data_IF_707554941456
#
_entry.id   IF_707554941456
#
_cell.length_a   1.000
_cell.length_b   1.000
_cell.length_c   1.000
_cell.angle_alpha   90.00
_cell.angle_beta   90.00
_cell.angle_gamma   90.00
#
_symmetry.space_group_name_H-M   'P 1'
#
loop_
_entity.id
_entity.type
_entity.pdbx_description
1 polymer ?
#
# COMPACT_ATOMS: atom_id res chain seq x y z
N UNK A 1 -29.77 -31.96 -4.51
CA UNK A 1 -29.25 -31.92 -6.45
C UNK A 1 -29.25 -30.13 -6.44
N UNK A 2 -28.22 -29.36 -6.26
CA UNK A 2 -27.04 -29.37 -7.22
C UNK A 2 -25.76 -28.38 -6.21
N UNK A 3 -25.31 -29.91 -7.22
CA UNK A 3 -23.65 -29.55 -7.09
C UNK A 3 -23.01 -28.49 -7.69
N UNK A 4 -22.87 -27.00 -7.16
CA UNK A 4 -22.16 -25.81 -7.24
C UNK A 4 -20.92 -25.03 -6.06
N UNK A 5 -19.80 -25.62 -5.83
CA UNK A 5 -18.98 -25.04 -5.03
C UNK A 5 -17.64 -25.43 -5.17
N UNK A 6 -16.84 -26.57 -5.84
CA UNK A 6 -15.88 -26.89 -6.21
C UNK A 6 -14.67 -26.03 -7.26
N UNK A 7 -15.49 -25.74 -7.87
CA UNK A 7 -14.61 -24.70 -9.17
C UNK A 7 -14.50 -23.79 -8.36
N UNK A 8 -15.43 -23.02 -7.19
CA UNK A 8 -14.77 -21.66 -6.18
C UNK A 8 -14.30 -21.89 -5.60
N UNK A 9 -13.35 -23.20 -4.77
CA UNK A 9 -12.60 -23.47 -4.04
C UNK A 9 -11.15 -23.53 -4.54
N UNK A 10 -11.43 -23.52 -5.47
CA UNK A 10 -9.71 -23.85 -6.11
C UNK A 10 -8.94 -22.31 -6.55
N UNK A 11 -9.68 -21.65 -6.83
CA UNK A 11 -9.08 -20.29 -7.03
C UNK A 11 -8.12 -19.49 -5.84
N UNK A 12 -7.31 -20.58 -4.99
CA UNK A 12 -5.50 -20.08 -4.01
C UNK A 12 -4.99 -19.33 -4.55
N UNK A 13 -5.40 -18.91 -5.65
CA UNK A 13 -4.15 -17.70 -6.17
C UNK A 13 -4.41 -16.42 -5.81
N UNK A 14 -5.30 -15.99 -5.03
CA UNK A 14 -5.36 -14.27 -4.97
C UNK A 14 -4.52 -14.05 -3.13
N UNK A 15 -3.88 -13.00 -3.62
CA UNK A 15 -2.49 -12.33 -2.75
C UNK A 15 -1.49 -13.44 -2.48
N UNK A 16 -1.21 -14.28 -3.54
CA UNK A 16 -0.20 -15.21 -3.20
C UNK A 16 0.50 -15.09 -4.53
N UNK A 17 1.94 -15.11 -4.07
CA UNK A 17 3.44 -14.95 -4.95
C UNK A 17 3.59 -16.32 -5.19
N UNK A 18 3.60 -16.95 -6.61
CA UNK A 18 3.86 -18.16 -6.85
C UNK A 18 5.72 -18.23 -6.61
N UNK A 19 6.06 -19.67 -6.29
CA UNK A 19 7.56 -20.18 -6.49
C UNK A 19 8.09 -20.08 -7.29
N UNK A 20 9.17 -19.28 -7.42
CA UNK A 20 10.31 -19.44 -7.96
C UNK A 20 11.10 -20.77 -8.28
N UNK A 21 11.87 -21.34 -9.32
CA UNK A 21 12.92 -22.17 -9.11
C UNK A 21 13.73 -22.22 -8.03
N UNK A 22 14.74 -20.69 -8.24
CA UNK A 22 15.77 -20.10 -7.79
C UNK A 22 15.55 -20.10 -6.63
N UNK A 23 14.17 -19.77 -6.14
CA UNK A 23 14.02 -18.57 -4.91
C UNK A 23 14.48 -17.36 -5.33
N UNK A 24 14.45 -16.82 -6.12
CA UNK A 24 14.61 -15.71 -6.52
C UNK A 24 14.18 -14.39 -6.09
N UNK A 25 13.12 -14.51 -5.62
CA UNK A 25 11.81 -13.29 -5.45
C UNK A 25 11.94 -13.41 -4.34
N UNK A 26 12.63 -11.96 -3.78
CA UNK A 26 12.09 -11.59 -2.48
C UNK A 26 10.87 -11.15 -2.06
N UNK A 27 10.26 -11.44 -1.19
CA UNK A 27 9.05 -10.45 -0.36
C UNK A 27 9.28 -10.40 1.04
N UNK A 28 8.47 -9.13 0.84
CA UNK A 28 8.18 -8.48 1.93
C UNK A 28 7.05 -9.15 3.01
N UNK A 29 7.28 -8.85 4.43
CA UNK A 29 6.16 -9.30 5.25
C UNK A 29 4.93 -9.55 4.71
N UNK A 30 4.29 -8.39 4.51
CA UNK A 30 2.84 -7.96 4.07
C UNK A 30 2.81 -8.91 2.52
N UNK A 31 3.61 -9.48 1.50
CA UNK A 31 3.33 -9.49 0.36
C UNK A 31 3.36 -11.26 1.07
N UNK A 32 4.57 -11.61 1.71
CA UNK A 32 4.51 -13.01 2.08
C UNK A 32 3.26 -13.62 2.29
N UNK A 33 2.55 -12.71 3.00
CA UNK A 33 1.22 -13.22 3.81
C UNK A 33 -0.05 -13.34 3.15
N UNK A 34 -0.30 -14.57 3.39
CA UNK A 34 -1.70 -14.76 2.32
C UNK A 34 -3.28 -14.38 3.05
N UNK A 35 -4.44 -14.25 2.28
CA UNK A 35 -5.17 -12.72 2.38
C UNK A 35 -6.03 -13.59 3.62
N UNK A 36 -6.73 -14.63 4.04
CA UNK A 36 -7.09 -15.48 5.24
C UNK A 36 -6.59 -15.01 6.55
N UNK A 37 -4.95 -14.83 6.33
CA UNK A 37 -4.57 -14.33 7.58
C UNK A 37 -4.38 -12.78 7.78
N UNK A 38 -5.48 -12.12 7.30
CA UNK A 38 -5.91 -10.54 7.76
C UNK A 38 -6.11 -10.55 8.98
N UNK A 39 -6.28 -9.66 10.45
CA UNK A 39 -6.33 -9.98 11.55
C UNK A 39 -5.73 -10.44 12.70
N UNK A 40 -4.75 -11.64 11.82
CA UNK A 40 -4.01 -12.14 12.36
C UNK A 40 -2.46 -11.86 12.57
N UNK A 41 -2.27 -12.38 11.40
CA UNK A 41 -0.28 -12.19 11.81
C UNK A 41 -0.12 -10.64 10.56
N UNK A 42 -1.00 -10.12 9.48
CA UNK A 42 -0.97 -9.29 8.76
C UNK A 42 -2.04 -8.28 9.19
N UNK A 43 -2.31 -6.92 9.01
CA UNK A 43 -3.00 -5.99 9.54
C UNK A 43 -3.44 -5.34 7.95
N UNK A 44 -4.48 -4.21 8.24
CA UNK A 44 -4.65 -3.22 6.57
C UNK A 44 -3.87 -2.29 6.38
N UNK A 45 -4.21 -1.98 5.33
CA UNK A 45 -3.36 -0.93 4.74
C UNK A 45 -3.36 0.23 4.70
N UNK A 46 -5.44 0.08 4.89
CA UNK A 46 -6.04 1.20 4.80
C UNK A 46 -6.86 1.18 6.48
N UNK A 47 -6.95 2.42 6.88
CA UNK A 47 -7.66 2.56 8.49
C UNK A 47 -8.72 3.71 8.25
N UNK A 48 -9.92 3.43 8.38
CA UNK A 48 -10.55 4.29 8.30
C UNK A 48 -12.17 4.00 8.70
N UNK A 49 -13.04 4.70 9.09
CA UNK A 49 -14.31 4.48 10.21
C UNK A 49 -15.33 3.91 9.19
N UNK A 50 -15.52 4.31 7.73
CA UNK A 50 -16.57 3.92 6.94
C UNK A 50 -16.97 2.51 6.85
N UNK A 51 -16.36 1.62 6.96
CA UNK A 51 -16.59 -0.04 7.13
C UNK A 51 -17.03 0.29 8.13
N UNK A 52 -16.91 0.33 9.60
CA UNK A 52 -18.38 0.16 10.44
C UNK A 52 -19.47 0.05 10.30
N UNK A 53 -20.07 -0.49 11.03
CA UNK A 53 -21.30 -0.91 10.40
C UNK A 53 -22.37 0.48 10.55
N UNK A 54 -22.20 1.35 11.81
CA UNK A 54 -22.92 2.65 11.67
C UNK A 54 -22.47 3.49 10.68
N UNK A 55 -21.34 3.70 10.27
CA UNK A 55 -20.63 4.54 9.56
C UNK A 55 -20.43 4.54 7.83
N UNK A 56 -21.98 3.53 7.32
CA UNK A 56 -21.55 3.24 6.71
C UNK A 56 -22.22 4.61 5.04
N UNK A 57 -21.49 5.81 5.25
CA UNK A 57 -22.05 6.22 4.13
C UNK A 57 -21.39 7.07 2.77
N UNK A 58 -19.91 6.75 2.90
CA UNK A 58 -19.50 7.11 1.98
C UNK A 58 -18.47 6.20 1.67
N UNK A 59 -18.39 4.38 1.87
CA UNK A 59 -17.47 3.48 2.00
C UNK A 59 -16.73 3.53 0.29
N UNK A 60 -17.67 3.45 -0.46
CA UNK A 60 -17.35 3.34 -2.28
C UNK A 60 -16.18 4.63 -2.31
N UNK A 61 -16.59 6.22 -2.21
CA UNK A 61 -16.10 7.49 -2.08
C UNK A 61 -14.49 7.34 -1.81
N UNK A 62 -14.70 6.52 -0.13
CA UNK A 62 -13.12 6.10 0.31
C UNK A 62 -12.11 5.06 -0.15
N UNK A 63 -12.85 4.12 -0.63
CA UNK A 63 -12.25 3.44 -1.55
C UNK A 63 -11.46 3.53 -2.40
N UNK A 64 -12.77 4.77 -3.55
CA UNK A 64 -12.13 5.33 -4.72
C UNK A 64 -10.78 6.13 -4.35
N UNK A 65 -10.94 7.31 -3.37
CA UNK A 65 -10.13 8.31 -3.04
C UNK A 65 -8.45 7.64 -2.50
N UNK A 66 -8.62 6.42 -1.82
CA UNK A 66 -8.05 5.73 -1.42
C UNK A 66 -6.67 4.61 -2.36
N UNK A 67 -6.97 4.54 -3.40
CA UNK A 67 -7.30 3.99 -4.92
C UNK A 67 -6.51 5.05 -5.68
N UNK A 68 -6.95 6.45 -5.53
CA UNK A 68 -6.40 7.46 -6.42
C UNK A 68 -5.05 7.80 -5.98
N UNK A 69 -4.96 7.88 -4.69
CA UNK A 69 -3.63 8.10 -3.29
C UNK A 69 -2.91 6.89 -3.99
N UNK A 70 -3.17 5.86 -4.06
CA UNK A 70 -2.17 4.67 -3.88
C UNK A 70 -1.43 4.84 -5.65
N UNK A 71 -1.97 5.07 -6.64
CA UNK A 71 -1.57 5.40 -7.72
C UNK A 71 -0.93 6.63 -8.10
N UNK A 72 -1.57 7.70 -7.75
CA UNK A 72 -0.70 8.53 -7.95
C UNK A 72 0.62 9.01 -7.74
N UNK A 73 0.65 8.28 -6.09
CA UNK A 73 1.88 7.72 -4.94
C UNK A 73 2.93 7.23 -6.14
N UNK A 74 2.80 5.81 -6.45
CA UNK A 74 3.15 4.89 -7.35
C UNK A 74 3.49 5.34 -8.45
N UNK A 75 2.80 6.45 -9.17
CA UNK A 75 3.35 7.05 -9.79
C UNK A 75 4.58 7.92 -10.44
N UNK A 76 4.45 8.93 -9.00
CA UNK A 76 5.07 9.88 -9.15
C UNK A 76 6.45 9.65 -8.36
N UNK A 77 6.08 8.98 -7.30
CA UNK A 77 7.26 8.40 -6.71
C UNK A 77 7.98 6.75 -7.28
N UNK A 78 8.04 6.89 -8.23
CA UNK A 78 8.47 5.92 -9.60
C UNK A 78 9.91 5.64 -9.14
N UNK A 79 10.50 6.44 -9.04
CA UNK A 79 11.99 6.53 -8.72
C UNK A 79 12.69 5.90 -7.50
N UNK A 80 11.84 5.86 -6.25
CA UNK A 80 11.84 6.09 -4.76
C UNK A 80 10.90 4.77 -4.36
N UNK A 81 10.43 4.01 -4.80
CA UNK A 81 9.60 3.21 -5.05
C UNK A 81 9.96 1.92 -4.18
N UNK A 82 9.79 1.26 -3.23
CA UNK A 82 10.52 -0.19 -2.99
C UNK A 82 9.66 -1.27 -3.90
N UNK A 83 10.34 -2.49 -4.45
CA UNK A 83 9.36 -3.29 -5.05
C UNK A 83 8.70 -2.85 -6.07
N UNK A 84 7.00 -3.07 -5.53
CA UNK A 84 5.91 -3.29 -6.45
C UNK A 84 5.45 -1.47 -5.68
N UNK A 85 5.53 -0.81 -4.81
CA UNK A 85 5.62 0.00 -4.01
C UNK A 85 3.93 -0.29 -3.48
N UNK A 86 3.28 -1.39 -3.26
CA UNK A 86 2.21 -1.82 -3.11
C UNK A 86 1.93 -1.67 -2.09
N UNK A 87 2.56 -1.79 -0.75
CA UNK A 87 2.59 -1.41 0.51
C UNK A 87 2.38 0.20 1.72
N UNK A 88 1.26 0.55 0.29
CA UNK A 88 1.10 2.10 1.36
C UNK A 88 0.33 1.69 2.15
N UNK A 89 0.72 2.41 3.45
CA UNK A 89 -0.36 2.45 4.49
C UNK A 89 -1.41 4.20 4.64
N UNK A 90 -2.10 3.66 4.55
CA UNK A 90 -3.42 5.27 4.68
C UNK A 90 -3.92 5.13 5.86
N UNK A 91 -3.73 6.60 6.62
CA UNK A 91 -4.90 6.23 8.24
C UNK A 91 -5.37 7.68 7.70
N UNK A 92 -7.02 7.50 8.28
CA UNK A 92 -7.64 8.67 7.96
C UNK A 92 -7.86 8.51 9.25
N UNK A 93 -7.79 10.52 10.15
CA UNK A 93 -8.14 10.61 11.09
C UNK A 93 -8.65 11.98 11.20
N UNK A 94 -10.26 11.44 11.09
CA UNK A 94 -10.98 12.76 10.91
C UNK A 94 -11.14 13.13 9.54
N UNK A 95 -10.76 14.46 9.25
CA UNK A 95 -10.65 14.99 8.37
C UNK A 95 -8.92 14.99 7.02
N UNK A 96 -8.20 14.69 8.39
CA UNK A 96 -6.84 14.35 7.80
C UNK A 96 -6.67 13.01 6.99
N UNK A 97 -5.58 13.01 6.02
CA UNK A 97 -5.20 11.64 5.45
C UNK A 97 -3.64 11.52 5.42
N UNK A 98 -3.67 10.34 6.82
CA UNK A 98 -1.80 10.41 6.80
C UNK A 98 -1.32 9.14 5.62
N UNK A 99 -0.33 9.48 4.49
CA UNK A 99 0.07 8.43 3.87
C UNK A 99 1.52 7.96 4.29
N UNK A 100 1.28 6.76 4.47
CA UNK A 100 2.48 6.40 5.48
C UNK A 100 3.80 5.00 4.37
N UNK A 101 4.52 4.99 4.26
CA UNK A 101 5.22 3.50 3.62
C UNK A 101 6.41 3.87 3.76
N UNK A 102 7.40 3.20 3.29
CA UNK A 102 8.93 2.77 2.79
C UNK A 102 9.07 3.12 1.33
N UNK A 103 10.25 4.16 1.30
CA UNK A 103 10.98 4.50 0.11
C UNK A 103 12.14 3.91 -0.05
N UNK A 104 12.59 3.51 -1.24
CA UNK A 104 14.24 3.55 -1.19
C UNK A 104 14.82 4.72 -1.43
N UNK A 105 16.04 5.02 -0.99
CA UNK A 105 17.10 5.82 -1.39
C UNK A 105 18.54 5.28 -1.87
N UNK A 106 18.55 5.27 -3.49
CA UNK A 106 19.86 4.73 -3.71
C UNK A 106 20.89 5.74 -3.23
N UNK A 107 22.17 5.20 -3.70
CA UNK A 107 23.36 6.21 -3.23
C UNK A 107 23.28 7.94 -3.45
N UNK A 108 22.76 8.15 -4.08
CA UNK A 108 22.49 9.50 -4.45
C UNK A 108 20.83 10.03 -3.61
N UNK A 109 20.79 10.61 -2.10
CA UNK A 109 19.97 11.81 -2.05
C UNK A 109 19.75 13.11 -2.86
N UNK A 110 19.38 13.44 -3.80
CA UNK A 110 18.67 14.77 -3.81
C UNK A 110 17.69 15.67 -3.24
N UNK A 111 18.18 15.72 -2.54
CA UNK A 111 17.40 16.05 -0.62
C UNK A 111 16.15 17.27 -1.39
N UNK A 112 17.35 17.76 -2.24
CA UNK A 112 16.12 19.43 -2.78
C UNK A 112 14.91 18.94 -3.73
N UNK A 113 15.30 17.83 -4.60
CA UNK A 113 13.89 17.42 -5.28
C UNK A 113 12.91 16.49 -4.46
N UNK A 114 13.82 15.81 -3.28
CA UNK A 114 12.86 15.08 -2.24
C UNK A 114 12.36 15.98 -1.76
N UNK A 115 12.31 16.88 -1.09
CA UNK A 115 11.37 18.21 -0.18
C UNK A 115 9.97 18.92 -1.23
N UNK A 116 11.18 19.35 -2.79
CA UNK A 116 10.24 20.34 -3.36
C UNK A 116 8.70 18.98 -3.71
N UNK A 117 9.28 17.47 -3.93
CA UNK A 117 8.41 16.38 -4.44
C UNK A 117 7.19 16.25 -3.11
N UNK A 118 8.10 16.30 -2.07
CA UNK A 118 7.21 16.24 -0.67
C UNK A 118 5.65 17.03 -0.82
N UNK A 119 6.50 18.28 -0.96
CA UNK A 119 5.65 19.83 -1.19
C UNK A 119 4.99 19.34 -2.18
N UNK A 120 4.94 19.02 -3.19
CA UNK A 120 4.29 18.90 -4.12
C UNK A 120 2.88 18.17 -3.85
N UNK A 121 2.91 16.62 -4.06
CA UNK A 121 2.27 15.89 -3.74
C UNK A 121 1.26 16.45 -2.13
N UNK A 122 1.44 16.74 -1.27
CA UNK A 122 0.46 16.93 -0.40
C UNK A 122 -0.10 18.48 -0.81
N UNK A 123 0.74 19.42 -1.49
CA UNK A 123 -0.10 20.16 -1.98
C UNK A 123 -1.07 20.00 -3.15
N UNK A 124 -0.87 19.24 -4.15
CA UNK A 124 -1.72 18.86 -4.71
C UNK A 124 -2.85 17.63 -4.67
N UNK A 125 -2.26 16.57 -3.74
CA UNK A 125 -3.37 15.82 -3.05
C UNK A 125 -4.67 16.56 -2.30
N UNK A 126 -4.27 17.36 -1.76
CA UNK A 126 -4.71 17.92 -0.95
C UNK A 126 -6.35 19.40 -1.54
N UNK A 127 -5.35 19.54 -2.71
CA UNK A 127 -6.52 19.86 -3.38
C UNK A 127 -7.62 19.25 -4.32
N UNK A 128 -6.96 18.13 -4.51
CA UNK A 128 -7.56 17.36 -5.31
C UNK A 128 -8.58 16.79 -4.38
N UNK A 129 -8.69 16.33 -3.47
CA UNK A 129 -9.08 15.43 -2.27
C UNK A 129 -10.48 16.64 -1.25
N UNK A 130 -9.94 18.02 -1.13
CA UNK A 130 -10.17 18.46 -0.09
C UNK A 130 -10.11 18.48 0.93
N UNK A 131 -9.19 17.66 1.63
CA UNK A 131 -8.90 17.38 2.70
C UNK A 131 -7.03 17.41 3.04
N UNK A 132 -6.28 18.19 4.21
CA UNK A 132 -5.45 17.98 4.08
C UNK A 132 -4.44 16.58 4.00
N UNK A 133 -3.62 16.55 3.33
CA UNK A 133 -2.68 15.05 3.42
C UNK A 133 -1.76 15.36 4.03
N UNK A 134 -0.99 14.38 4.44
CA UNK A 134 0.22 14.32 5.02
C UNK A 134 1.41 12.98 4.78
N UNK A 135 2.60 13.59 4.36
CA UNK A 135 2.99 12.42 3.96
C UNK A 135 4.00 11.82 4.92
N UNK A 136 4.08 10.42 5.31
CA UNK A 136 4.92 10.14 6.75
C UNK A 136 5.57 8.83 6.04
N UNK A 137 6.62 9.03 5.03
CA UNK A 137 7.69 8.46 4.01
C UNK A 137 8.77 7.64 5.16
N UNK A 138 9.24 6.28 5.36
CA UNK A 138 10.48 6.71 5.77
C UNK A 138 11.49 5.77 4.68
N UNK A 139 12.88 6.11 4.76
CA UNK A 139 13.56 6.58 4.00
C UNK A 139 14.34 4.95 4.13
N UNK A 140 14.81 3.70 3.18
CA UNK A 140 15.82 2.51 3.39
C UNK A 140 16.73 2.52 2.34
N UNK A 141 17.86 2.03 2.46
CA UNK A 141 18.98 1.67 1.84
C UNK A 141 18.65 1.42 0.76
N UNK A 142 18.91 -0.42 1.05
CA UNK A 142 18.44 -1.33 0.49
C UNK A 142 17.12 -2.09 0.50
N UNK A 143 16.61 -2.65 -0.52
CA UNK A 143 15.01 -2.94 -0.50
C UNK A 143 15.61 -4.64 -0.02
N UNK A 144 16.78 -4.99 0.25
CA UNK A 144 16.87 -6.28 1.22
C UNK A 144 16.45 -6.08 2.75
N UNK A 145 17.25 -4.92 2.78
CA UNK A 145 16.36 -4.58 4.48
C UNK A 145 15.00 -4.62 4.71
N UNK A 146 14.13 -5.19 3.57
CA UNK A 146 12.45 -5.01 3.84
C UNK A 146 12.51 -6.56 3.87
N UNK A 147 13.21 -7.60 3.10
CA UNK A 147 13.26 -8.80 2.87
C UNK A 147 12.68 -9.25 4.15
N UNK A 148 11.52 -10.63 4.06
CA UNK A 148 11.22 -11.57 5.14
C UNK A 148 11.46 -12.79 4.54
N UNK A 149 10.98 -13.00 3.16
CA UNK A 149 10.81 -14.72 2.74
C UNK A 149 11.87 -14.42 0.84
N UNK A 150 12.33 -15.29 0.40
CA UNK A 150 12.91 -15.69 -0.69
C UNK A 150 11.79 -16.91 -1.59
N UNK A 151 11.17 -16.53 -2.39
CA UNK A 151 10.04 -17.75 -3.05
C UNK A 151 10.26 -17.97 -4.59
#
# INVERSE_FOLDING_TARGET
>A
MLSMTSVVEGNRRSGKYRSTIDRSQMLTYEMAQRPYHIGIRKSWLTWHTQNLEEFKLKQGLTVAQDEVIRRFIRGILYDYRVIDGSEIVIKRRGNAVFVSGFLKYGRRLDIRRIYWLWGFVEEFLSQVLKQPVKLEFQFVEQESDLAYNYV
#
